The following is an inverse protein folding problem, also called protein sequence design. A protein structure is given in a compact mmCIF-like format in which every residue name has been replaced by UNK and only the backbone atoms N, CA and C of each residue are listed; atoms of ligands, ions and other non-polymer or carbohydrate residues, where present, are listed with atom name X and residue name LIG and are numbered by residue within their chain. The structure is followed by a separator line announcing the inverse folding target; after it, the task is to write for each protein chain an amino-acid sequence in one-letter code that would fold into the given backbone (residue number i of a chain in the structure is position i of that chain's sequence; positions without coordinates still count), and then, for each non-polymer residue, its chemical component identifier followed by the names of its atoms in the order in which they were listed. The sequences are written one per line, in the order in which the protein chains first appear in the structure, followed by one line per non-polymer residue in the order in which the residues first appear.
data_IF_703341581581
#
_entry.id   IF_703341581581
#
_cell.length_a   1.000
_cell.length_b   1.000
_cell.length_c   1.000
_cell.angle_alpha   90.00
_cell.angle_beta   90.00
_cell.angle_gamma   90.00
#
_symmetry.space_group_name_H-M   'P 1'
#
loop_
_entity.id
_entity.type
_entity.pdbx_description
1 polymer ?
#
# COMPACT_ATOMS: atom_id res chain seq x y z
N UNK A 1 -22.71 -15.94 -10.54
CA UNK A 1 -23.06 -14.50 -10.86
C UNK A 1 -22.24 -13.66 -10.26
N UNK A 2 -21.47 -12.57 -10.80
CA UNK A 2 -21.31 -11.08 -9.82
C UNK A 2 -22.52 -10.12 -9.12
N UNK A 3 -21.68 -9.73 -8.01
CA UNK A 3 -22.77 -9.18 -7.10
C UNK A 3 -21.96 -8.29 -6.12
N UNK A 4 -22.37 -6.82 -6.08
CA UNK A 4 -21.61 -5.72 -5.19
C UNK A 4 -21.56 -6.23 -3.96
N UNK A 5 -20.44 -5.94 -2.86
CA UNK A 5 -20.85 -5.94 -1.56
C UNK A 5 -19.90 -4.38 -1.00
N UNK A 6 -20.36 -4.49 0.62
CA UNK A 6 -19.35 -3.13 1.10
C UNK A 6 -19.32 -4.13 2.56
N UNK A 7 -17.93 -3.13 2.54
CA UNK A 7 -17.87 -3.70 4.55
C UNK A 7 -16.26 -3.81 4.17
N UNK A 8 -15.73 -3.89 5.53
CA UNK A 8 -14.17 -4.26 5.65
C UNK A 8 -13.37 -5.58 4.78
N UNK A 9 -14.26 -6.53 5.01
CA UNK A 9 -13.73 -7.36 3.71
C UNK A 9 -13.51 -7.38 2.88
N UNK A 10 -14.51 -6.69 1.81
CA UNK A 10 -13.67 -5.91 0.48
C UNK A 10 -12.16 -5.12 0.80
N UNK A 11 -12.48 -4.59 1.13
CA UNK A 11 -10.97 -3.45 1.72
C UNK A 11 -10.13 -4.60 1.85
N UNK A 12 -9.99 -5.23 2.68
CA UNK A 12 -9.24 -6.47 2.98
C UNK A 12 -9.18 -7.30 2.00
N UNK A 13 -9.50 -7.48 1.33
CA UNK A 13 -9.17 -8.67 -0.07
C UNK A 13 -8.79 -7.62 -1.28
N UNK A 14 -8.71 -6.22 -1.19
CA UNK A 14 -8.25 -4.97 -2.26
C UNK A 14 -7.13 -5.47 -1.62
N UNK A 15 -6.82 -5.19 -0.64
CA UNK A 15 -5.36 -5.01 0.03
C UNK A 15 -4.52 -6.31 0.09
N UNK A 16 -4.94 -7.50 0.15
CA UNK A 16 -4.55 -8.16 -0.64
C UNK A 16 -4.14 -8.49 -1.78
N UNK A 17 -4.82 -8.30 -3.09
CA UNK A 17 -4.39 -8.21 -3.74
C UNK A 17 -3.17 -7.09 -4.23
N UNK A 18 -3.03 -6.17 -3.36
CA UNK A 18 -2.39 -5.17 -3.91
C UNK A 18 -0.21 -5.60 -2.83
N UNK A 19 -0.75 -6.22 -1.80
CA UNK A 19 0.25 -6.71 -1.17
C UNK A 19 0.63 -7.94 -2.24
N UNK A 20 0.38 -8.61 -3.20
CA UNK A 20 1.02 -9.60 -3.82
C UNK A 20 1.47 -8.97 -4.93
N UNK A 21 1.01 -7.89 -5.38
CA UNK A 21 1.83 -6.96 -6.58
C UNK A 21 2.93 -7.00 -5.83
N UNK A 22 2.79 -6.22 -4.51
CA UNK A 22 4.63 -5.25 -4.24
C UNK A 22 5.43 -7.08 -3.90
N UNK A 23 4.56 -8.05 -3.68
CA UNK A 23 5.62 -9.50 -3.27
C UNK A 23 5.96 -10.04 -4.79
N UNK A 24 5.23 -9.62 -5.83
CA UNK A 24 5.61 -9.99 -7.62
C UNK A 24 6.65 -8.80 -7.65
N UNK A 25 6.78 -7.72 -7.51
CA UNK A 25 7.70 -6.44 -7.44
C UNK A 25 8.78 -6.92 -6.64
N UNK A 26 8.88 -7.30 -5.34
CA UNK A 26 9.94 -7.11 -4.24
C UNK A 26 10.51 -8.84 -4.26
N UNK A 27 10.25 -9.86 -4.25
CA UNK A 27 10.21 -10.88 -4.20
C UNK A 27 10.74 -11.06 -5.54
N UNK A 28 9.67 -11.46 -6.19
CA UNK A 28 9.61 -12.31 -7.38
C UNK A 28 10.55 -11.81 -8.27
N UNK A 29 10.32 -10.55 -8.39
CA UNK A 29 11.79 -10.25 -9.59
C UNK A 29 12.98 -9.39 -9.17
N UNK A 30 13.01 -9.94 -7.78
CA UNK A 30 14.38 -9.35 -7.28
C UNK A 30 14.54 -7.85 -6.49
N UNK A 31 13.58 -7.44 -6.75
CA UNK A 31 13.99 -5.90 -6.58
C UNK A 31 13.87 -5.42 -4.98
N UNK A 32 13.29 -6.28 -3.89
CA UNK A 32 13.71 -6.59 -2.86
C UNK A 32 13.58 -7.91 -2.03
N UNK A 33 14.47 -8.39 -2.70
CA UNK A 33 14.61 -10.01 -1.54
C UNK A 33 13.93 -10.34 -0.54
N UNK A 34 14.83 -9.37 0.40
CA UNK A 34 14.69 -9.57 2.28
C UNK A 34 12.90 -8.96 2.60
N UNK A 35 12.29 -8.64 1.52
CA UNK A 35 10.60 -8.11 1.64
C UNK A 35 10.16 -8.79 2.97
N UNK A 36 9.79 -7.78 4.33
CA UNK A 36 8.92 -8.37 5.17
C UNK A 36 7.67 -7.73 5.63
N UNK A 37 6.64 -8.21 6.06
CA UNK A 37 5.60 -7.68 6.53
C UNK A 37 5.66 -6.43 6.60
N UNK A 38 6.48 -6.05 7.88
CA UNK A 38 7.11 -4.89 8.26
C UNK A 38 8.07 -3.88 7.17
N UNK A 39 8.25 -4.32 5.90
CA UNK A 39 8.53 -3.11 4.85
C UNK A 39 7.64 -3.23 4.03
N UNK A 40 6.62 -4.14 3.77
CA UNK A 40 5.38 -3.93 2.93
C UNK A 40 4.39 -2.71 3.76
N UNK A 41 4.50 -2.82 5.42
CA UNK A 41 3.42 -1.85 5.97
C UNK A 41 4.04 -0.34 5.99
N UNK A 42 5.50 -0.30 5.62
CA UNK A 42 6.04 0.86 5.65
C UNK A 42 5.77 1.41 4.08
N UNK A 43 6.03 0.76 3.07
CA UNK A 43 6.11 0.89 1.91
C UNK A 43 4.23 1.46 1.46
N UNK A 44 3.48 0.25 1.97
CA UNK A 44 1.86 1.19 2.04
C UNK A 44 1.46 2.53 3.36
N UNK A 45 1.87 2.53 3.73
CA UNK A 45 2.21 4.21 4.70
C UNK A 45 2.78 4.94 4.00
N UNK A 46 3.99 4.64 3.10
CA UNK A 46 4.25 6.15 3.01
C UNK A 46 3.62 6.42 1.93
N UNK A 47 2.67 5.47 0.78
CA UNK A 47 2.74 5.71 -0.37
C UNK A 47 0.91 6.32 -0.17
N UNK A 48 0.62 5.80 1.16
CA UNK A 48 -0.66 6.54 1.50
C UNK A 48 -1.53 7.74 1.49
N UNK A 49 -2.11 7.65 0.37
CA UNK A 49 -2.78 9.12 0.13
C UNK A 49 -3.77 9.83 1.35
N UNK A 50 -3.36 10.72 1.50
CA UNK A 50 -3.90 11.40 2.95
C UNK A 50 -4.86 12.81 2.77
N UNK A 51 -5.75 13.01 3.06
CA UNK A 51 -6.22 14.60 2.87
C UNK A 51 -5.52 15.22 3.80
N UNK A 52 -5.40 16.70 3.23
CA UNK A 52 -4.49 17.61 3.85
C UNK A 52 -5.63 18.38 4.91
N UNK A 53 -6.93 18.36 5.03
CA UNK A 53 -7.53 18.82 6.31
C UNK A 53 -7.52 17.91 7.67
N UNK A 54 -6.73 16.24 7.36
CA UNK A 54 -7.24 15.46 8.21
C UNK A 54 -5.82 15.06 8.80
N UNK A 55 -5.51 14.91 10.20
CA UNK A 55 -4.16 15.17 10.79
C UNK A 55 -4.21 13.44 11.36
N UNK A 56 -2.92 12.94 10.38
CA UNK A 56 -2.53 11.67 10.37
C UNK A 56 -1.38 11.00 11.20
N UNK A 57 -1.11 9.97 11.90
CA UNK A 57 -2.24 8.74 11.68
C UNK A 57 -3.36 9.18 12.80
N UNK A 58 -4.54 8.73 12.30
CA UNK A 58 -5.75 8.83 13.15
C UNK A 58 -6.98 7.31 13.71
N UNK A 59 -7.64 7.26 14.17
CA UNK A 59 -8.35 5.89 14.22
C UNK A 59 -9.43 5.49 13.30
N UNK A 60 -10.00 6.44 12.22
CA UNK A 60 -10.49 6.74 11.76
C UNK A 60 -10.04 6.00 10.12
N UNK A 61 -8.89 6.32 9.72
CA UNK A 61 -8.42 6.34 8.50
C UNK A 61 -7.03 5.78 8.91
N UNK A 62 -6.15 5.36 9.76
CA UNK A 62 -5.05 5.29 10.48
C UNK A 62 -4.33 5.63 9.47
N UNK A 63 -3.72 5.56 8.73
CA UNK A 63 -2.30 6.36 7.94
C UNK A 63 -3.01 6.76 6.60
N UNK A 64 -3.69 6.74 5.89
CA UNK A 64 -4.53 7.11 5.18
C UNK A 64 -5.25 6.00 4.52
N UNK A 65 -5.71 6.51 3.03
CA UNK A 65 -6.57 5.88 2.34
C UNK A 65 -4.75 4.81 1.25
N UNK A 66 -5.28 3.35 1.13
CA UNK A 66 -4.58 2.49 0.08
C UNK A 66 -4.21 3.32 -1.08
N UNK A 67 -3.07 3.44 -1.50
CA UNK A 67 -2.61 3.84 -3.07
C UNK A 67 -1.31 3.19 -3.34
N UNK A 68 -1.37 2.05 -4.23
CA UNK A 68 -0.17 1.52 -4.67
C UNK A 68 0.19 2.23 -5.97
N UNK A 69 -0.08 2.87 -6.43
CA UNK A 69 0.34 4.17 -7.59
C UNK A 69 1.55 4.99 -6.79
N UNK A 70 0.97 5.42 -5.66
CA UNK A 70 2.04 6.24 -4.53
C UNK A 70 3.07 5.41 -4.00
N UNK A 71 2.46 4.39 -4.20
CA UNK A 71 3.91 3.56 -3.31
C UNK A 71 4.69 3.47 -3.93
N UNK A 72 4.57 3.43 -5.23
CA UNK A 72 5.92 2.86 -6.75
C UNK A 72 6.23 3.87 -6.89
N UNK A 73 5.39 5.34 -6.54
CA UNK A 73 6.08 6.36 -7.03
C UNK A 73 7.50 6.95 -5.98
N UNK A 74 6.72 6.84 -4.69
CA UNK A 74 7.58 6.96 -3.91
C UNK A 74 9.17 6.22 -3.57
N UNK A 75 8.90 5.28 -4.34
CA UNK A 75 10.36 4.47 -4.34
C UNK A 75 11.26 4.68 -5.50
N UNK A 76 10.64 5.74 -6.57
CA UNK A 76 11.35 6.05 -7.87
C UNK A 76 12.18 7.95 -7.39
N UNK A 77 11.30 8.39 -6.02
CA UNK A 77 11.90 9.44 -5.66
C UNK A 77 13.35 9.09 -5.44
N UNK A 78 13.92 8.17 -4.71
CA UNK A 78 15.33 8.00 -4.18
C UNK A 78 16.50 7.74 -5.21
N UNK A 79 16.51 8.67 -6.49
CA UNK A 79 17.65 8.13 -7.21
C UNK A 79 17.60 9.95 -7.64
N UNK A 80 18.87 10.10 -6.46
CA UNK A 80 19.60 11.69 -6.48
C UNK A 80 20.19 11.66 -8.08
N UNK A 81 20.11 12.58 -8.60
CA UNK A 81 21.26 12.96 -9.85
C UNK A 81 21.61 13.83 -8.77
#
# INVERSE_FOLDING_TARGET
GFAEYTGTSVSAAHTTGIVAMILEWGYVRNNLIGISTVEIKKLIIRGGRRDSDIVYPNRDWGYGILDIFNVFDSLRINIIV
#
